data_IF_016918229549
#
_entry.id   IF_016918229549
#
_cell.length_a   1.000
_cell.length_b   1.000
_cell.length_c   1.000
_cell.angle_alpha   90.00
_cell.angle_beta   90.00
_cell.angle_gamma   90.00
#
_symmetry.space_group_name_H-M   'P 1'
#
loop_
_entity.id
_entity.type
_entity.pdbx_description
1 polymer ?
#
# COMPACT_ATOMS: atom_id res chain seq x y z
N UNK A 1 -7.40 -8.80 5.82
CA UNK A 1 -6.58 -9.52 6.81
C UNK A 1 -6.34 -8.00 8.10
N UNK A 2 -5.66 -8.32 9.36
CA UNK A 2 -4.82 -7.75 10.03
C UNK A 2 -4.14 -6.66 9.31
N UNK A 3 -4.40 -5.04 9.87
CA UNK A 3 -3.89 -3.78 9.22
C UNK A 3 -1.92 -4.13 9.51
N UNK A 4 -1.83 -4.79 10.16
CA UNK A 4 -0.16 -4.66 10.04
C UNK A 4 0.31 -5.64 8.87
N UNK A 5 -0.60 -6.61 9.05
CA UNK A 5 0.08 -8.27 7.67
C UNK A 5 -0.44 -6.87 6.40
N UNK A 6 -1.37 -6.18 6.14
CA UNK A 6 -1.40 -5.42 4.89
C UNK A 6 -0.62 -4.50 4.80
N UNK A 7 -0.10 -3.79 5.75
CA UNK A 7 1.17 -2.82 5.79
C UNK A 7 2.41 -3.70 5.32
N UNK A 8 2.66 -4.52 5.76
CA UNK A 8 3.87 -5.27 5.68
C UNK A 8 3.88 -6.01 4.25
N UNK A 9 2.85 -6.56 3.68
CA UNK A 9 2.63 -7.22 2.16
C UNK A 9 2.96 -5.91 1.40
N UNK A 10 2.51 -4.74 1.09
CA UNK A 10 2.30 -3.67 0.95
C UNK A 10 4.23 -3.18 0.92
N UNK A 11 4.81 -3.16 1.69
CA UNK A 11 6.12 -2.94 2.02
C UNK A 11 7.09 -3.75 0.79
N UNK A 12 6.79 -5.02 1.43
CA UNK A 12 7.85 -6.01 0.62
C UNK A 12 7.03 -6.11 -0.82
N UNK A 13 5.88 -5.91 -1.23
CA UNK A 13 5.20 -6.06 -2.72
C UNK A 13 6.43 -4.79 -3.25
N UNK A 14 6.50 -3.26 -2.31
CA UNK A 14 7.23 -2.18 -2.79
C UNK A 14 8.72 -2.63 -3.48
N UNK A 15 9.58 -3.60 -2.53
CA UNK A 15 10.52 -4.14 -2.58
C UNK A 15 11.32 -4.73 -3.89
N UNK A 16 9.75 -6.00 -4.19
CA UNK A 16 9.95 -6.48 -5.09
C UNK A 16 9.43 -5.63 -6.33
N UNK A 17 8.73 -4.66 -6.53
CA UNK A 17 8.77 -4.02 -7.80
C UNK A 17 9.89 -3.12 -8.56
N UNK A 18 10.50 -2.71 -6.72
CA UNK A 18 11.69 -1.98 -7.40
C UNK A 18 12.58 -2.83 -7.81
N UNK A 19 13.11 -3.82 -7.34
CA UNK A 19 13.65 -5.00 -7.85
C UNK A 19 13.86 -4.96 -9.32
N UNK A 20 12.25 -5.13 -9.71
CA UNK A 20 11.94 -5.64 -10.70
C UNK A 20 12.37 -4.56 -12.11
N UNK A 21 11.86 -3.80 -11.52
CA UNK A 21 11.89 -1.98 -12.64
C UNK A 21 13.60 -2.30 -12.71
N UNK A 22 14.67 -2.33 -11.72
CA UNK A 22 16.47 -2.60 -11.83
C UNK A 22 16.61 -3.02 -12.76
N UNK A 23 16.04 -4.94 -13.02
CA UNK A 23 16.32 -5.95 -14.00
C UNK A 23 15.67 -5.86 -15.55
N UNK A 24 14.30 -5.33 -15.51
CA UNK A 24 14.09 -4.39 -16.71
C UNK A 24 15.13 -3.84 -16.96
N UNK A 25 15.50 -2.89 -16.30
CA UNK A 25 16.18 -1.62 -17.33
C UNK A 25 17.71 -2.13 -17.80
N UNK A 26 18.13 -2.94 -16.83
CA UNK A 26 19.47 -4.23 -17.40
C UNK A 26 19.35 -4.76 -18.58
N UNK A 27 17.83 -5.20 -18.64
CA UNK A 27 17.43 -6.37 -20.16
C UNK A 27 17.21 -5.46 -21.08
N UNK A 28 16.33 -4.29 -20.54
CA UNK A 28 16.33 -3.05 -21.66
C UNK A 28 17.73 -2.79 -22.48
N UNK A 29 18.67 -2.40 -21.51
CA UNK A 29 20.26 -2.05 -21.96
C UNK A 29 21.30 -3.47 -22.57
N UNK A 30 20.50 -4.32 -22.22
CA UNK A 30 20.74 -5.42 -22.87
C UNK A 30 20.60 -5.52 -24.09
N UNK A 31 19.45 -4.73 -25.19
CA UNK A 31 19.11 -5.17 -25.97
C UNK A 31 17.42 -6.17 -25.99
N UNK A 32 17.10 -6.59 -24.72
CA UNK A 32 16.62 -7.85 -24.27
C UNK A 32 14.76 -7.24 -24.68
N UNK A 33 13.75 -7.69 -25.09
CA UNK A 33 11.99 -7.62 -24.93
C UNK A 33 11.82 -7.68 -23.78
N UNK A 34 11.31 -6.83 -23.25
CA UNK A 34 10.39 -6.82 -21.90
C UNK A 34 9.08 -6.64 -22.06
N UNK A 35 8.26 -6.36 -22.98
CA UNK A 35 6.89 -6.80 -22.58
C UNK A 35 6.75 -7.37 -21.89
N UNK A 36 6.94 -8.69 -21.55
CA UNK A 36 6.19 -9.61 -20.59
C UNK A 36 6.47 -9.29 -19.34
N UNK A 37 7.80 -8.60 -18.90
CA UNK A 37 8.23 -7.93 -17.79
C UNK A 37 7.51 -6.66 -17.40
N UNK A 38 6.96 -5.80 -18.48
CA UNK A 38 6.36 -4.99 -18.28
C UNK A 38 4.56 -5.18 -17.99
N UNK A 39 4.03 -6.13 -18.47
CA UNK A 39 2.94 -6.68 -18.21
C UNK A 39 2.56 -7.00 -16.46
N UNK A 40 3.98 -7.58 -16.24
CA UNK A 40 3.87 -8.42 -14.51
C UNK A 40 3.99 -7.48 -13.89
N UNK A 41 4.72 -6.30 -14.24
CA UNK A 41 5.03 -5.25 -12.85
C UNK A 41 3.33 -4.25 -12.98
N UNK A 42 2.78 -4.35 -13.97
CA UNK A 42 1.58 -3.23 -14.26
C UNK A 42 0.78 -4.09 -13.14
N UNK A 43 0.22 -5.32 -12.99
CA UNK A 43 -0.55 -6.23 -12.03
C UNK A 43 0.30 -6.06 -11.03
N UNK A 44 1.20 -6.25 -10.71
CA UNK A 44 2.12 -6.29 -8.96
C UNK A 44 1.95 -4.75 -8.74
N UNK A 45 1.52 -3.78 -9.30
CA UNK A 45 1.46 -2.19 -9.12
C UNK A 45 -0.15 -1.88 -9.09
N UNK A 46 -0.94 -2.89 -9.72
CA UNK A 46 -2.51 -3.10 -9.63
C UNK A 46 -2.87 -3.40 -8.10
N UNK A 47 -2.16 -4.53 -7.91
CA UNK A 47 -2.36 -5.30 -6.52
C UNK A 47 -1.68 -4.69 -5.08
N UNK A 48 -0.77 -3.27 -5.56
CA UNK A 48 -0.82 -2.78 -4.36
C UNK A 48 -1.35 -1.90 -4.06
N UNK A 49 -1.58 -0.84 -5.06
CA UNK A 49 -3.24 0.15 -5.52
C UNK A 49 -4.30 -0.32 -4.65
N UNK A 50 -4.79 -1.92 -4.78
CA UNK A 50 -5.69 -2.63 -4.58
C UNK A 50 -5.49 -2.62 -2.58
N UNK A 51 -3.99 -3.04 -2.43
CA UNK A 51 -4.01 -3.48 -0.57
C UNK A 51 -4.04 -1.85 -0.25
N UNK A 52 -3.49 -0.92 -0.65
CA UNK A 52 -3.67 0.68 -0.34
C UNK A 52 -4.69 1.26 -0.09
N UNK A 53 -5.66 0.94 -0.95
CA UNK A 53 -7.09 1.25 -0.83
C UNK A 53 -7.87 -0.02 0.61
N UNK A 54 -7.46 -1.02 0.55
CA UNK A 54 -7.50 -2.09 1.99
C UNK A 54 -7.38 -1.21 3.15
N UNK A 55 -5.52 -1.32 3.15
CA UNK A 55 -5.26 -0.51 3.98
C UNK A 55 -6.17 0.60 4.79
N UNK A 56 -6.41 1.80 3.76
CA UNK A 56 -6.76 3.02 4.12
C UNK A 56 -8.88 2.77 4.66
N UNK A 57 -9.16 1.94 3.75
CA UNK A 57 -10.21 1.50 4.55
C UNK A 57 -10.56 1.29 5.91
N UNK A 58 -9.60 0.15 6.08
CA UNK A 58 -9.38 -0.66 7.36
C UNK A 58 -8.82 0.48 8.20
N UNK A 59 -8.16 1.18 7.98
CA UNK A 59 -7.61 2.34 8.89
C UNK A 59 -8.85 3.53 9.63
N UNK A 60 -9.50 3.70 8.49
CA UNK A 60 -10.88 4.58 8.63
C UNK A 60 -12.23 3.72 9.64
N UNK A 61 -12.09 2.21 9.50
CA UNK A 61 -12.77 1.68 10.30
C UNK A 61 -12.18 2.45 12.00
N UNK A 62 -11.04 1.92 11.85
CA UNK A 62 -10.39 1.56 13.64
C UNK A 62 -10.17 3.01 14.22
N UNK A 63 -10.71 3.85 13.32
CA UNK A 63 -10.83 5.43 14.04
C UNK A 63 -11.80 5.58 14.39
N UNK A 64 -12.06 5.64 16.31
CA UNK A 64 -12.89 6.06 17.22
C UNK A 64 -13.41 7.39 16.88
N UNK A 65 -14.46 7.36 16.61
CA UNK A 65 -15.93 8.65 16.35
C UNK A 65 -15.80 9.30 17.38
N UNK A 66 -16.39 10.11 17.03
CA UNK A 66 -16.87 11.13 18.64
C UNK A 66 -18.68 10.42 18.58
N UNK A 67 -19.57 10.19 19.39
CA UNK A 67 -21.01 9.65 19.96
C UNK A 67 -21.13 10.83 18.88
N UNK A 68 -22.65 9.90 18.24
CA UNK A 68 -23.72 10.55 17.52
C UNK A 68 -23.04 11.34 16.19
N UNK A 69 -21.65 11.16 15.92
CA UNK A 69 -21.34 12.02 14.82
C UNK A 69 -20.15 11.01 13.88
N UNK A 70 -20.01 11.45 12.60
CA UNK A 70 -19.26 10.83 11.34
C UNK A 70 -18.02 11.32 11.78
N UNK A 71 -17.73 12.23 12.97
CA UNK A 71 -16.26 12.88 13.06
C UNK A 71 -15.64 12.19 13.73
N UNK A 72 -14.06 11.69 12.91
CA UNK A 72 -13.07 11.03 13.87
C UNK A 72 -12.53 11.97 14.69
N UNK A 73 -11.85 10.94 15.82
CA UNK A 73 -11.43 11.32 16.81
C UNK A 73 -9.60 11.41 16.49
N UNK A 74 -9.26 12.67 16.25
CA UNK A 74 -7.55 12.69 15.91
C UNK A 74 -7.14 12.99 17.27
N UNK A 75 -6.18 12.16 17.06
CA UNK A 75 -4.96 12.57 18.54
C UNK A 75 -6.13 12.40 19.94
N UNK A 76 -5.18 12.81 20.99
CA UNK A 76 -5.34 12.41 22.45
C UNK A 76 -6.87 13.09 22.51
N UNK A 77 -7.99 12.84 22.28
CA UNK A 77 -9.15 13.74 23.16
C UNK A 77 -9.10 14.49 24.17
N UNK A 78 -9.20 15.70 23.86
CA UNK A 78 -9.72 16.92 24.83
C UNK A 78 -9.53 16.67 26.48
N UNK A 79 -10.48 15.70 26.44
CA UNK A 79 -11.26 15.20 27.64
C UNK A 79 -9.84 13.87 28.46
N UNK A 80 -9.05 14.14 27.80
CA UNK A 80 -8.13 13.07 28.31
C UNK A 80 -6.50 13.42 28.34
N UNK A 81 -6.42 14.64 28.10
CA UNK A 81 -5.05 16.04 28.30
C UNK A 81 -5.43 15.51 29.93
N UNK A 82 -4.54 15.13 30.62
CA UNK A 82 -3.97 15.27 32.03
C UNK A 82 -3.34 16.72 32.34
#
# INVERSE_FOLDING_TARGET
>A
MGLDAIRNEIEHMRRQITRQRKDMLRLQRAGIDIGAAETLLARMQEKVDGLVAERDTLVGEQRRKYPGTNKAINGTPASRRA
#
